data_IF_872352298070
#
_entry.id   IF_872352298070
#
_cell.length_a   1.000
_cell.length_b   1.000
_cell.length_c   1.000
_cell.angle_alpha   90.00
_cell.angle_beta   90.00
_cell.angle_gamma   90.00
#
_symmetry.space_group_name_H-M   'P 1'
#
loop_
_entity.id
_entity.type
_entity.pdbx_description
1 polymer ?
#
# COMPACT_ATOMS: atom_id res chain seq x y z
N UNK A 1 -3.21 -16.54 -5.50
CA UNK A 1 -3.25 -16.85 -4.46
C UNK A 1 -4.62 -17.93 -4.23
N UNK A 2 -4.77 -19.28 -3.20
CA UNK A 2 -5.96 -19.85 -2.97
C UNK A 2 -6.97 -18.61 -2.19
N UNK A 3 -8.02 -19.12 -2.73
CA UNK A 3 -9.24 -18.64 -2.11
C UNK A 3 -9.66 -19.02 -0.77
N UNK A 4 -10.00 -17.94 0.37
CA UNK A 4 -10.02 -17.91 1.20
C UNK A 4 -11.00 -19.05 1.61
N UNK A 5 -10.46 -19.57 2.72
CA UNK A 5 -11.65 -20.98 3.17
C UNK A 5 -13.25 -20.38 3.73
N UNK A 6 -14.10 -21.05 3.70
CA UNK A 6 -15.17 -20.29 4.85
C UNK A 6 -15.12 -20.50 6.06
N UNK A 7 -14.11 -21.18 6.68
CA UNK A 7 -14.12 -20.94 8.01
C UNK A 7 -13.48 -20.00 8.70
N UNK A 8 -12.54 -19.18 7.49
CA UNK A 8 -11.92 -18.06 7.87
C UNK A 8 -12.71 -16.63 7.63
N UNK A 9 -13.70 -16.45 6.73
CA UNK A 9 -14.61 -15.59 7.23
C UNK A 9 -15.89 -15.72 8.14
N UNK A 10 -15.79 -17.02 8.56
CA UNK A 10 -16.70 -17.22 9.75
C UNK A 10 -16.32 -16.65 11.23
N UNK A 11 -14.69 -16.94 10.93
CA UNK A 11 -13.76 -16.56 12.26
C UNK A 11 -13.91 -14.71 12.36
N UNK A 12 -13.55 -14.03 10.89
CA UNK A 12 -13.36 -12.75 11.21
C UNK A 12 -14.96 -12.14 11.38
N UNK A 13 -16.00 -12.76 11.01
CA UNK A 13 -17.51 -12.28 11.28
C UNK A 13 -17.66 -12.46 12.86
N UNK A 14 -17.00 -13.55 13.65
CA UNK A 14 -17.12 -13.43 15.23
C UNK A 14 -16.18 -12.56 15.57
N UNK A 15 -15.50 -12.04 15.04
CA UNK A 15 -14.15 -10.93 15.67
C UNK A 15 -14.90 -10.00 15.77
N UNK A 16 -15.47 -9.54 14.70
CA UNK A 16 -16.09 -8.32 14.57
C UNK A 16 -17.20 -8.16 15.09
N UNK A 17 -18.33 -9.04 15.61
CA UNK A 17 -19.62 -9.11 16.56
C UNK A 17 -18.93 -8.88 17.84
N UNK A 18 -17.62 -9.52 18.31
CA UNK A 18 -17.61 -9.20 19.63
C UNK A 18 -16.64 -8.17 19.64
N UNK A 19 -16.39 -7.15 19.02
CA UNK A 19 -15.35 -6.00 18.78
C UNK A 19 -16.38 -4.56 19.04
N UNK A 20 -17.63 -4.12 19.75
CA UNK A 20 -18.34 -2.84 19.15
C UNK A 20 -17.74 -1.55 19.37
N UNK A 21 -16.03 -1.44 19.32
CA UNK A 21 -15.22 -0.37 19.36
C UNK A 21 -13.73 -0.33 18.52
N UNK A 22 -14.63 -1.56 17.08
CA UNK A 22 -13.47 -1.87 16.51
C UNK A 22 -12.53 -0.94 15.69
N UNK A 23 -11.00 -0.15 16.06
CA UNK A 23 -10.18 0.38 14.83
C UNK A 23 -9.78 -0.61 13.85
N UNK A 24 -9.76 0.04 12.91
CA UNK A 24 -9.08 -0.54 11.81
C UNK A 24 -7.88 0.15 11.15
N UNK A 25 -6.97 -0.79 10.95
CA UNK A 25 -5.57 0.03 10.36
C UNK A 25 -5.80 -0.44 9.00
N UNK A 26 -5.44 0.24 8.02
CA UNK A 26 -5.00 -0.16 6.58
C UNK A 26 -4.02 -0.12 6.00
N UNK A 27 -3.20 -0.97 5.26
CA UNK A 27 -2.17 -0.57 4.51
C UNK A 27 -2.29 -0.29 2.82
N UNK A 28 -2.10 -0.19 1.94
CA UNK A 28 -1.61 0.06 0.47
C UNK A 28 -2.54 -0.74 0.21
N UNK A 29 -2.87 -2.41 0.40
CA UNK A 29 -3.30 -3.63 0.56
C UNK A 29 -5.05 -3.45 -0.29
N UNK A 30 -5.42 -2.43 0.51
CA UNK A 30 -6.99 -2.13 0.85
C UNK A 30 -7.06 -1.34 -0.53
N UNK A 31 -6.60 -0.29 -1.47
CA UNK A 31 -6.53 0.54 -2.77
C UNK A 31 -6.13 -0.56 -3.96
N UNK A 32 -5.23 -1.73 -3.72
CA UNK A 32 -5.71 -2.63 -5.18
C UNK A 32 -6.12 -3.01 -6.65
N UNK A 33 -7.60 -3.24 -5.10
CA UNK A 33 -8.67 -3.35 -6.11
C UNK A 33 -9.48 -2.24 -7.02
N UNK A 34 -8.56 -1.40 -6.82
CA UNK A 34 -8.93 0.43 -7.16
C UNK A 34 -8.10 0.60 -8.31
N UNK A 35 -7.56 -0.26 -8.80
CA UNK A 35 -6.06 -0.02 -9.85
C UNK A 35 -4.96 0.85 -9.34
N UNK A 36 -5.08 1.44 -7.67
CA UNK A 36 -3.71 1.83 -7.37
C UNK A 36 -2.96 0.85 -6.96
N UNK A 37 -1.49 0.79 -7.64
CA UNK A 37 -0.46 -0.24 -7.09
C UNK A 37 -0.29 -0.29 -5.63
N UNK A 38 0.57 -1.20 -5.16
CA UNK A 38 0.99 -1.67 -3.75
C UNK A 38 2.08 -1.57 -3.91
N UNK A 39 2.82 -1.39 -2.53
CA UNK A 39 4.39 -1.19 -2.62
C UNK A 39 5.36 -2.39 -2.42
N UNK A 40 4.61 -3.63 -2.26
CA UNK A 40 5.20 -4.66 -2.11
C UNK A 40 3.94 -6.10 -2.98
N UNK A 41 4.57 -7.03 -3.05
CA UNK A 41 3.99 -8.52 -3.25
C UNK A 41 3.10 -8.72 -1.93
N UNK A 42 2.33 -10.21 -1.90
CA UNK A 42 1.78 -10.38 -1.21
C UNK A 42 3.04 -11.32 0.17
N UNK A 43 4.21 -11.61 -0.89
CA UNK A 43 5.34 -12.25 -0.17
C UNK A 43 6.63 -11.22 0.75
N UNK A 44 6.16 -10.15 0.06
CA UNK A 44 6.66 -8.60 0.59
C UNK A 44 7.99 -7.88 -0.34
N UNK A 45 8.00 -8.63 -1.20
CA UNK A 45 9.29 -8.60 -2.36
C UNK A 45 8.96 -6.91 -2.63
N UNK A 46 9.58 -6.01 -2.87
CA UNK A 46 9.26 -4.52 -3.43
C UNK A 46 9.00 -4.69 -4.81
N UNK A 47 7.64 -4.29 -5.19
CA UNK A 47 6.80 -4.13 -6.81
C UNK A 47 7.41 -3.14 -7.66
N UNK A 48 8.80 -1.78 -7.23
CA UNK A 48 8.96 -1.25 -7.88
C UNK A 48 10.19 -0.87 -7.10
N UNK A 49 11.16 0.42 -7.97
CA UNK A 49 12.54 1.06 -7.90
C UNK A 49 12.01 1.92 -6.46
N UNK A 50 13.71 1.48 -5.49
CA UNK A 50 13.59 2.20 -4.07
C UNK A 50 13.26 3.72 -4.46
N UNK A 51 12.16 4.20 -3.02
CA UNK A 51 11.61 5.20 -3.12
C UNK A 51 12.59 6.01 -2.83
N UNK A 52 12.96 7.25 -3.40
CA UNK A 52 13.28 8.34 -2.76
C UNK A 52 13.54 8.64 -0.87
N UNK A 53 14.77 8.73 -0.70
CA UNK A 53 14.72 8.87 0.32
C UNK A 53 14.50 10.59 1.11
N UNK A 54 14.07 10.71 2.22
CA UNK A 54 14.04 12.42 2.86
C UNK A 54 15.47 13.07 2.48
N UNK A 55 16.11 12.28 2.56
CA UNK A 55 17.72 13.15 2.67
C UNK A 55 18.49 13.38 1.75
N UNK A 56 17.84 11.98 0.07
CA UNK A 56 18.39 12.52 -1.21
C UNK A 56 17.35 13.50 -1.46
N UNK A 57 16.11 13.67 -1.40
CA UNK A 57 15.26 14.60 -1.68
C UNK A 57 15.70 16.61 -1.23
N UNK A 58 15.84 16.15 -0.31
CA UNK A 58 16.55 17.38 0.07
C UNK A 58 17.98 18.25 -0.60
N UNK A 59 18.60 17.56 0.01
CA UNK A 59 20.21 17.18 -0.62
C UNK A 59 20.62 17.31 -1.95
N UNK A 60 19.55 16.95 -2.58
CA UNK A 60 20.31 16.55 -4.04
C UNK A 60 19.17 17.38 -5.36
N UNK A 61 19.65 18.38 -5.80
CA UNK A 61 18.51 19.00 -6.32
C UNK A 61 18.00 18.60 -8.03
N UNK A 62 19.18 17.46 -8.17
CA UNK A 62 18.79 16.58 -9.05
C UNK A 62 17.95 15.76 -9.01
N UNK A 63 17.56 14.73 -8.44
CA UNK A 63 17.11 13.44 -7.46
C UNK A 63 15.78 14.70 -7.19
N UNK A 64 15.39 15.84 -6.75
CA UNK A 64 14.38 16.57 -6.57
C UNK A 64 13.75 16.86 -7.88
N UNK A 65 14.56 17.06 -8.57
CA UNK A 65 13.83 17.77 -10.06
C UNK A 65 13.24 16.57 -11.01
N UNK A 66 13.96 15.43 -10.84
CA UNK A 66 13.35 14.23 -11.31
C UNK A 66 12.53 13.68 -10.95
N UNK A 67 12.07 13.38 -9.00
CA UNK A 67 11.15 12.95 -8.71
C UNK A 67 9.93 14.27 -8.93
N UNK A 68 10.07 15.27 -9.15
CA UNK A 68 9.08 15.87 -9.58
C UNK A 68 8.36 16.09 -11.10
N UNK A 69 9.18 15.46 -11.72
CA UNK A 69 8.97 15.47 -13.52
C UNK A 69 8.13 14.04 -13.68
N UNK A 70 8.73 13.19 -12.58
CA UNK A 70 7.58 11.93 -12.66
C UNK A 70 6.33 12.06 -12.03
N UNK A 71 6.20 12.76 -11.07
CA UNK A 71 4.94 13.08 -10.48
C UNK A 71 3.74 13.43 -11.07
N UNK A 72 4.62 14.59 -12.07
CA UNK A 72 3.54 15.20 -12.92
C UNK A 72 2.50 13.90 -14.13
N UNK A 73 3.44 13.11 -14.45
CA UNK A 73 2.77 12.16 -15.21
C UNK A 73 1.52 11.59 -14.59
N UNK A 74 1.77 11.99 -13.52
CA UNK A 74 0.54 11.03 -12.41
C UNK A 74 -0.90 12.19 -12.55
N UNK A 75 -0.83 13.03 -12.55
CA UNK A 75 -1.48 14.35 -12.86
C UNK A 75 -1.87 14.87 -13.82
N UNK A 76 -2.67 14.72 -14.45
CA UNK A 76 -3.17 15.08 -16.02
C UNK A 76 -3.84 16.56 -15.12
#
# INVERSE_FOLDING_TARGET
MAAPLQSDLDQLLAFRAASPRLLVLTGAGISAGSGIPTYRDAEGTWLRATPITHQEFLRDPARRRRYWGRSTVGWP
#
